data_IF_576715973299
#
_entry.id   IF_576715973299
#
_cell.length_a   1.000
_cell.length_b   1.000
_cell.length_c   1.000
_cell.angle_alpha   90.00
_cell.angle_beta   90.00
_cell.angle_gamma   90.00
#
_symmetry.space_group_name_H-M   'P 1'
#
loop_
_entity.id
_entity.type
_entity.pdbx_description
1 polymer ?
#
# COMPACT_ATOMS: atom_id res chain seq x y z
N UNK A 1 8.06 -13.56 55.99
CA UNK A 1 8.03 -12.64 54.52
C UNK A 1 6.85 -13.08 53.72
N UNK A 2 5.76 -13.29 53.70
CA UNK A 2 5.36 -11.98 52.32
C UNK A 2 5.27 -12.64 51.14
N UNK A 3 4.50 -12.30 50.16
CA UNK A 3 2.56 -12.36 50.41
C UNK A 3 2.64 -13.17 48.95
N UNK A 4 1.54 -13.52 48.95
CA UNK A 4 0.69 -13.96 47.65
C UNK A 4 -0.78 -13.40 47.75
N UNK A 5 -1.43 -12.59 47.29
CA UNK A 5 -2.62 -11.75 47.24
C UNK A 5 -3.67 -12.65 46.54
N UNK A 6 -4.61 -12.26 47.08
CA UNK A 6 -6.04 -12.68 45.97
C UNK A 6 -6.15 -12.68 44.85
N UNK A 7 -6.64 -13.97 44.26
CA UNK A 7 -7.34 -13.71 42.89
C UNK A 7 -8.85 -13.54 42.96
N UNK A 8 -9.03 -12.19 42.55
CA UNK A 8 -10.05 -11.35 42.36
C UNK A 8 -10.86 -12.39 41.37
N UNK A 9 -11.80 -13.19 41.51
CA UNK A 9 -12.28 -14.24 40.28
C UNK A 9 -13.83 -13.16 40.35
N UNK A 10 -13.73 -12.24 39.32
CA UNK A 10 -14.80 -11.32 38.82
C UNK A 10 -15.71 -12.58 38.89
N UNK A 11 -17.10 -12.64 39.31
CA UNK A 11 -18.31 -13.21 39.76
C UNK A 11 -18.82 -12.84 38.65
N UNK A 12 -18.92 -13.64 37.06
CA UNK A 12 -20.07 -13.55 36.51
C UNK A 12 -21.22 -13.44 37.06
N UNK A 13 -22.13 -12.30 36.55
CA UNK A 13 -23.26 -12.22 37.38
C UNK A 13 -23.97 -13.17 36.55
N UNK A 14 -24.82 -13.68 36.95
CA UNK A 14 -26.21 -14.93 37.04
C UNK A 14 -27.01 -14.26 36.14
N UNK A 15 -27.64 -15.01 35.03
CA UNK A 15 -28.29 -14.00 34.16
C UNK A 15 -29.95 -14.45 35.31
N UNK A 16 -30.29 -12.73 35.28
CA UNK A 16 -31.57 -12.65 36.12
C UNK A 16 -32.62 -13.13 35.36
N UNK A 17 -33.97 -13.58 36.08
CA UNK A 17 -35.06 -13.94 35.45
C UNK A 17 -35.42 -12.80 34.76
N UNK A 18 -36.14 -13.36 33.33
CA UNK A 18 -37.05 -12.29 32.78
C UNK A 18 -38.27 -11.53 33.52
N UNK A 19 -38.28 -10.45 33.14
CA UNK A 19 -39.01 -9.46 34.15
C UNK A 19 -40.23 -9.71 32.78
N UNK A 20 -41.51 -9.75 33.41
CA UNK A 20 -43.01 -9.83 32.35
C UNK A 20 -42.90 -8.95 31.90
N UNK A 21 -42.66 -8.73 30.45
CA UNK A 21 -43.63 -7.47 29.64
C UNK A 21 -42.30 -6.89 28.57
N UNK A 22 -41.13 -7.15 28.91
CA UNK A 22 -39.83 -7.27 28.16
C UNK A 22 -39.82 -7.69 26.90
N UNK A 23 -39.65 -7.32 25.46
CA UNK A 23 -39.31 -8.10 24.73
C UNK A 23 -37.71 -9.12 25.05
N UNK A 24 -37.68 -10.11 24.33
CA UNK A 24 -36.55 -11.03 24.49
C UNK A 24 -35.50 -10.72 23.54
N UNK A 25 -33.75 -10.23 24.18
CA UNK A 25 -32.74 -9.72 24.22
C UNK A 25 -32.81 -10.81 22.70
N UNK A 26 -32.71 -9.18 21.31
CA UNK A 26 -32.30 -9.71 20.35
C UNK A 26 -30.69 -10.37 19.94
N UNK A 27 -30.54 -11.32 19.45
CA UNK A 27 -29.33 -12.55 20.22
C UNK A 27 -29.05 -12.22 18.53
N UNK A 28 -27.68 -12.30 18.02
CA UNK A 28 -27.10 -11.71 16.91
C UNK A 28 -26.39 -12.99 16.39
N UNK A 29 -26.74 -14.11 15.37
CA UNK A 29 -26.25 -15.06 15.55
C UNK A 29 -24.74 -15.32 15.68
N UNK A 30 -23.77 -14.16 15.29
CA UNK A 30 -22.00 -14.50 15.61
C UNK A 30 -22.06 -14.53 16.49
N UNK A 31 -22.74 -14.02 17.64
CA UNK A 31 -22.48 -14.08 19.19
C UNK A 31 -22.52 -16.19 19.38
N UNK A 32 -23.07 -16.95 18.91
CA UNK A 32 -22.87 -18.29 19.17
C UNK A 32 -21.77 -18.52 18.41
N UNK A 33 -21.37 -20.52 18.63
CA UNK A 33 -20.13 -21.06 18.00
C UNK A 33 -20.56 -20.93 17.05
N UNK A 34 -19.31 -20.54 16.22
CA UNK A 34 -20.00 -21.08 14.80
C UNK A 34 -19.84 -22.24 14.26
N UNK A 35 -20.91 -22.75 13.48
CA UNK A 35 -21.41 -23.75 12.79
C UNK A 35 -21.08 -23.71 11.58
N UNK A 36 -19.76 -24.20 11.20
CA UNK A 36 -19.73 -24.28 9.67
C UNK A 36 -18.38 -24.97 9.00
N UNK A 37 -18.07 -25.72 8.04
CA UNK A 37 -16.63 -26.52 7.85
C UNK A 37 -15.77 -25.01 7.88
N UNK A 38 -14.81 -25.21 8.35
CA UNK A 38 -13.38 -24.39 8.61
C UNK A 38 -12.76 -24.56 7.14
N UNK A 39 -12.72 -23.58 6.19
CA UNK A 39 -11.79 -23.84 5.14
C UNK A 39 -10.85 -22.75 5.43
N UNK A 40 -10.00 -24.10 4.55
CA UNK A 40 -8.51 -23.79 5.09
C UNK A 40 -8.15 -22.21 4.17
N UNK A 41 -6.70 -21.84 4.38
CA UNK A 41 -6.24 -20.63 3.32
C UNK A 41 -6.00 -20.92 1.86
N UNK A 42 -7.12 -20.48 1.56
CA UNK A 42 -6.96 -19.96 -0.27
C UNK A 42 -5.67 -19.68 -0.61
N UNK A 43 -5.70 -20.27 -1.93
CA UNK A 43 -4.27 -20.55 -2.79
C UNK A 43 -3.48 -19.23 -2.89
N UNK A 44 -2.20 -19.01 -2.26
CA UNK A 44 -1.48 -17.93 -3.02
C UNK A 44 -1.42 -16.72 -3.99
N UNK A 45 -2.06 -15.94 -4.21
CA UNK A 45 -2.53 -15.39 -5.54
C UNK A 45 -1.20 -15.35 -6.11
N UNK A 46 -1.53 -15.93 -7.33
CA UNK A 46 -0.37 -15.69 -8.61
C UNK A 46 0.40 -14.03 -8.74
N UNK A 47 1.54 -14.10 -8.92
CA UNK A 47 2.07 -12.87 -9.62
C UNK A 47 1.17 -12.44 -10.56
N UNK A 48 0.44 -11.70 -10.34
CA UNK A 48 0.04 -10.57 -12.00
C UNK A 48 1.52 -9.90 -12.16
N UNK A 49 1.39 -10.13 -13.28
CA UNK A 49 2.58 -9.21 -14.15
C UNK A 49 1.45 -7.99 -15.09
N UNK A 50 1.65 -6.91 -14.48
CA UNK A 50 1.41 -5.36 -14.80
C UNK A 50 2.27 -5.10 -15.83
N UNK A 51 1.83 -4.70 -17.18
CA UNK A 51 3.51 -3.83 -18.21
C UNK A 51 3.60 -2.30 -17.27
N UNK A 52 4.95 -2.29 -17.15
CA UNK A 52 5.32 -1.15 -16.87
C UNK A 52 5.06 0.13 -16.87
N UNK A 53 3.72 0.36 -17.85
CA UNK A 53 3.10 1.49 -18.60
C UNK A 53 1.81 1.41 -17.46
N UNK A 54 0.79 0.64 -16.72
CA UNK A 54 -0.36 1.01 -16.42
C UNK A 54 -0.69 2.25 -16.12
N UNK A 55 0.37 2.49 -15.07
CA UNK A 55 0.09 4.25 -14.49
C UNK A 55 0.39 4.79 -15.12
N UNK A 56 0.99 5.00 -16.28
CA UNK A 56 1.31 6.12 -17.06
C UNK A 56 3.02 6.23 -16.57
N UNK A 57 3.92 6.04 -15.44
CA UNK A 57 4.91 6.09 -14.91
C UNK A 57 6.06 5.22 -15.52
N UNK A 58 7.74 5.48 -16.07
CA UNK A 58 8.10 4.98 -16.19
C UNK A 58 8.94 4.87 -15.03
N UNK A 59 8.82 3.63 -14.13
CA UNK A 59 9.63 3.34 -13.16
C UNK A 59 11.11 2.86 -13.25
N UNK A 60 11.95 2.72 -14.01
CA UNK A 60 13.48 3.41 -14.75
C UNK A 60 14.01 4.17 -14.11
N UNK A 61 13.02 5.49 -14.02
CA UNK A 61 13.64 6.91 -13.39
C UNK A 61 13.35 7.22 -11.76
N UNK A 62 14.51 7.50 -10.99
CA UNK A 62 13.76 7.34 -9.63
C UNK A 62 13.74 6.59 -8.86
N UNK A 63 13.06 6.98 -7.91
CA UNK A 63 12.89 5.73 -6.50
C UNK A 63 11.46 5.29 -6.30
N UNK A 64 11.24 4.53 -5.84
CA UNK A 64 10.00 3.80 -5.75
C UNK A 64 8.30 4.79 -5.55
N UNK A 65 8.57 6.13 -5.23
CA UNK A 65 7.39 6.76 -4.94
C UNK A 65 7.58 8.09 -6.05
N UNK A 66 8.44 8.04 -7.69
CA UNK A 66 8.92 9.11 -8.12
C UNK A 66 8.04 8.78 -9.23
N UNK A 67 7.26 9.62 -9.71
CA UNK A 67 6.45 9.38 -11.38
C UNK A 67 7.67 10.19 -12.30
N UNK A 68 8.09 9.40 -13.47
CA UNK A 68 8.46 10.32 -14.58
C UNK A 68 7.03 9.62 -15.45
N UNK A 69 6.70 10.47 -16.53
CA UNK A 69 5.83 10.22 -17.19
C UNK A 69 6.12 9.61 -18.53
N UNK A 70 5.78 8.43 -19.11
CA UNK A 70 6.05 7.62 -20.24
C UNK A 70 6.07 8.58 -21.36
N UNK A 71 5.26 9.48 -21.51
CA UNK A 71 5.07 10.95 -22.71
C UNK A 71 5.17 12.20 -21.85
N UNK A 72 5.89 12.93 -22.29
CA UNK A 72 5.97 14.30 -22.19
C UNK A 72 4.71 14.94 -23.13
N UNK A 73 4.01 16.31 -22.46
CA UNK A 73 2.89 17.01 -23.21
C UNK A 73 3.44 17.42 -24.38
N UNK A 74 2.47 17.56 -25.43
CA UNK A 74 2.99 17.98 -27.07
C UNK A 74 3.36 19.37 -26.60
N UNK A 75 4.98 19.58 -27.40
CA UNK A 75 5.20 20.89 -27.27
C UNK A 75 6.60 20.56 -26.27
N UNK A 76 7.00 20.00 -25.50
CA UNK A 76 8.38 19.25 -24.73
C UNK A 76 9.23 18.18 -25.50
N UNK A 77 10.22 19.47 -26.11
CA UNK A 77 11.15 19.03 -26.97
C UNK A 77 12.37 17.93 -26.17
N UNK A 78 12.94 16.63 -26.30
CA UNK A 78 13.94 15.91 -25.27
C UNK A 78 14.88 16.49 -24.74
N UNK A 79 15.32 18.00 -25.53
CA UNK A 79 16.42 19.36 -24.52
C UNK A 79 15.35 19.25 -23.11
N UNK A 80 14.04 20.02 -23.08
CA UNK A 80 13.51 20.88 -22.26
C UNK A 80 12.89 19.74 -21.42
N UNK A 81 12.61 18.13 -21.75
CA UNK A 81 12.21 17.41 -20.37
C UNK A 81 12.27 17.95 -19.35
N UNK A 82 13.82 17.53 -19.22
CA UNK A 82 14.35 18.02 -17.97
C UNK A 82 14.62 19.01 -16.79
N UNK A 83 14.25 20.40 -17.49
CA UNK A 83 13.62 21.28 -16.95
C UNK A 83 12.08 21.10 -16.54
N UNK A 84 11.26 20.74 -17.63
CA UNK A 84 9.92 20.16 -17.13
C UNK A 84 9.93 19.47 -15.95
N UNK A 85 10.15 18.41 -15.69
CA UNK A 85 10.60 17.21 -14.58
C UNK A 85 11.08 18.17 -13.45
N UNK A 86 12.33 19.09 -13.59
CA UNK A 86 12.71 19.73 -12.31
C UNK A 86 11.83 21.06 -11.52
N UNK A 87 10.87 21.69 -12.96
CA UNK A 87 9.54 22.55 -12.22
C UNK A 87 8.69 21.91 -11.55
N UNK A 88 8.80 20.43 -11.24
CA UNK A 88 7.93 19.24 -10.62
C UNK A 88 8.39 19.12 -9.60
N UNK A 89 9.69 18.99 -9.12
CA UNK A 89 10.84 18.46 -8.38
C UNK A 89 10.92 17.18 -8.36
N UNK A 90 11.29 16.67 -10.23
CA UNK A 90 11.89 15.45 -10.32
C UNK A 90 13.08 16.16 -10.98
N UNK A 91 14.08 16.04 -9.75
CA UNK A 91 15.56 16.24 -10.39
C UNK A 91 16.65 15.31 -9.98
N UNK A 92 17.63 14.98 -10.41
CA UNK A 92 18.54 13.83 -10.21
C UNK A 92 17.89 12.31 -9.73
N UNK A 93 17.73 11.68 -11.08
CA UNK A 93 16.33 10.85 -10.84
C UNK A 93 17.59 9.67 -11.57
N UNK A 94 17.77 8.48 -10.21
CA UNK A 94 18.54 7.75 -10.36
C UNK A 94 17.95 6.79 -11.67
N UNK A 95 18.89 6.01 -12.50
CA UNK A 95 18.48 5.58 -13.44
C UNK A 95 18.40 3.90 -13.52
N UNK A 96 17.58 3.04 -13.92
CA UNK A 96 17.27 1.63 -13.02
C UNK A 96 17.50 1.01 -14.62
N UNK A 97 18.60 0.49 -15.35
CA UNK A 97 18.58 -0.30 -16.97
C UNK A 97 18.50 0.80 -18.00
N UNK A 98 17.86 0.97 -18.84
CA UNK A 98 17.61 1.81 -19.99
C UNK A 98 17.35 2.89 -20.05
N UNK A 99 17.85 4.41 -20.47
CA UNK A 99 17.35 5.12 -20.75
C UNK A 99 16.43 5.59 -21.73
N UNK A 100 15.21 5.04 -21.87
CA UNK A 100 14.25 5.08 -22.69
C UNK A 100 13.95 6.22 -23.25
N UNK A 101 13.86 7.36 -22.00
CA UNK A 101 13.52 8.66 -22.31
C UNK A 101 14.31 9.52 -22.60
N UNK A 102 15.74 9.08 -22.70
CA UNK A 102 16.97 10.06 -23.30
C UNK A 102 17.39 11.29 -22.50
N UNK A 103 17.04 10.98 -21.12
CA UNK A 103 17.00 12.00 -19.46
C UNK A 103 18.39 12.36 -18.83
N UNK A 104 18.99 10.59 -18.96
CA UNK A 104 20.60 10.95 -19.15
C UNK A 104 21.45 10.78 -20.53
N UNK A 105 22.08 11.59 -21.16
CA UNK A 105 22.19 12.66 -21.93
C UNK A 105 23.97 11.94 -21.77
N UNK A 106 24.42 12.40 -20.18
CA UNK A 106 26.00 11.89 -19.74
C UNK A 106 26.33 10.78 -19.80
N UNK A 107 25.24 9.74 -19.56
CA UNK A 107 25.69 8.08 -19.71
C UNK A 107 25.86 7.96 -18.01
N UNK A 108 26.01 9.00 -16.90
CA UNK A 108 25.79 8.32 -15.69
C UNK A 108 25.53 7.63 -15.02
N UNK A 109 24.42 7.90 -15.06
CA UNK A 109 23.44 6.59 -14.19
C UNK A 109 22.08 7.45 -13.69
N UNK A 110 22.42 9.13 -13.81
CA UNK A 110 21.68 9.88 -13.13
C UNK A 110 21.29 10.52 -14.29
N UNK A 111 19.89 10.36 -14.42
CA UNK A 111 19.27 11.56 -15.52
C UNK A 111 18.67 12.51 -15.00
N UNK A 112 19.06 13.94 -15.70
CA UNK A 112 18.79 14.74 -15.02
C UNK A 112 19.31 15.40 -13.88
N UNK A 113 20.49 15.13 -14.02
CA UNK A 113 21.61 14.91 -13.20
C UNK A 113 22.45 16.42 -13.64
N UNK A 114 23.79 16.60 -13.17
CA UNK A 114 24.79 18.03 -13.50
C UNK A 114 25.25 17.18 -14.87
N UNK A 115 24.77 18.06 -16.26
CA UNK A 115 25.37 18.03 -17.49
C UNK A 115 24.49 17.17 -18.52
N UNK A 116 23.43 16.95 -18.02
CA UNK A 116 21.91 16.20 -18.81
C UNK A 116 21.06 17.50 -19.33
#
# INVERSE_FOLDING_TARGET
MVMLGDAEQAAFAQPTKPVPGQPDPHILPFAEKPNGEKKGPGDKNKKVTFPVSVDGCDHRYGTAGQCVPWTFPAGIKDKERCDWLGKRGLASLKLVGEDRLNLDRNRDGIACGKGD
#
